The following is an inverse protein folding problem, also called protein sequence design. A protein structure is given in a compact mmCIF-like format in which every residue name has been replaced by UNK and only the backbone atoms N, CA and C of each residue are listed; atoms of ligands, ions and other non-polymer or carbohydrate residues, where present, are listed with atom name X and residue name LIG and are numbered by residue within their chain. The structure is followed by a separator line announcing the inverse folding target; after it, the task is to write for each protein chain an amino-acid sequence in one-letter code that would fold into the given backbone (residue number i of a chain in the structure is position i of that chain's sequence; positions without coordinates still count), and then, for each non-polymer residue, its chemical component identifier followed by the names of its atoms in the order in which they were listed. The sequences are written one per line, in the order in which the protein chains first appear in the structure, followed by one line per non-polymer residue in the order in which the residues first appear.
data_IF_445271034480
#
_entry.id   IF_445271034480
#
_cell.length_a   1.000
_cell.length_b   1.000
_cell.length_c   1.000
_cell.angle_alpha   90.00
_cell.angle_beta   90.00
_cell.angle_gamma   90.00
#
_symmetry.space_group_name_H-M   'P 1'
#
loop_
_entity.id
_entity.type
_entity.pdbx_description
1 polymer ?
#
# COMPACT_ATOMS: atom_id res chain seq x y z
N UNK A 1 -22.04 -13.61 16.02
CA UNK A 1 -20.78 -13.22 16.32
C UNK A 1 -20.33 -14.19 16.20
N UNK A 2 -19.04 -14.38 16.25
CA UNK A 2 -17.57 -15.55 16.40
C UNK A 2 -16.77 -14.90 16.73
N UNK A 3 -16.26 -15.90 18.13
CA UNK A 3 -15.31 -15.79 19.39
C UNK A 3 -14.37 -15.37 18.41
N UNK A 4 -13.13 -14.72 19.20
CA UNK A 4 -11.83 -14.72 18.80
C UNK A 4 -10.91 -15.95 18.23
N UNK A 5 -11.26 -17.14 19.19
CA UNK A 5 -10.51 -18.37 18.89
C UNK A 5 -10.59 -19.13 17.66
N UNK A 6 -12.32 -18.79 16.94
CA UNK A 6 -12.59 -19.25 15.30
C UNK A 6 -11.54 -18.88 14.14
N UNK A 7 -11.44 -16.96 14.67
CA UNK A 7 -10.44 -16.34 13.27
C UNK A 7 -9.21 -16.86 13.24
N UNK A 8 -8.79 -17.45 14.00
CA UNK A 8 -7.11 -18.30 14.17
C UNK A 8 -7.43 -19.84 13.09
N UNK A 9 -8.55 -20.53 14.05
CA UNK A 9 -9.09 -21.67 13.28
C UNK A 9 -9.18 -20.92 11.80
N UNK A 10 -10.39 -20.52 11.50
CA UNK A 10 -10.05 -19.94 9.78
C UNK A 10 -8.82 -19.73 9.23
N UNK A 11 -8.36 -18.80 10.23
CA UNK A 11 -6.85 -18.24 9.10
C UNK A 11 -5.95 -19.83 8.64
N UNK A 12 -5.86 -20.68 10.32
CA UNK A 12 -5.05 -21.92 9.58
C UNK A 12 -5.76 -22.66 8.74
N UNK A 13 -7.53 -22.96 8.81
CA UNK A 13 -7.98 -23.73 7.50
C UNK A 13 -7.51 -23.20 5.86
N UNK A 14 -7.55 -21.44 6.25
CA UNK A 14 -7.44 -20.92 4.80
C UNK A 14 -5.99 -21.02 4.19
N UNK A 15 -4.61 -21.04 5.15
CA UNK A 15 -3.49 -21.17 4.84
C UNK A 15 -3.16 -22.34 3.91
N UNK A 16 -3.93 -23.84 4.43
CA UNK A 16 -3.90 -24.98 4.42
C UNK A 16 -5.09 -25.03 2.92
N UNK A 17 -5.65 -24.19 2.67
CA UNK A 17 -6.57 -23.83 1.25
C UNK A 17 -5.58 -22.97 0.55
N UNK A 18 -4.47 -22.65 0.51
CA UNK A 18 -4.08 -21.43 -0.24
C UNK A 18 -5.37 -20.24 -0.52
N UNK A 19 -6.25 -20.05 0.34
CA UNK A 19 -7.09 -19.21 -0.20
C UNK A 19 -6.84 -17.84 1.47
N UNK A 20 -5.31 -17.20 1.02
CA UNK A 20 -5.21 -16.41 1.92
C UNK A 20 -5.84 -14.70 1.63
N UNK A 21 -6.78 -14.25 0.38
CA UNK A 21 -7.67 -13.11 0.40
C UNK A 21 -9.04 -13.32 1.43
N UNK A 22 -9.24 -14.43 2.00
CA UNK A 22 -10.31 -14.82 2.97
C UNK A 22 -9.62 -14.75 4.36
N UNK A 23 -8.05 -14.76 4.70
CA UNK A 23 -7.45 -14.57 5.95
C UNK A 23 -7.38 -13.07 6.28
N UNK A 24 -7.76 -11.90 5.48
CA UNK A 24 -7.86 -10.51 5.27
C UNK A 24 -9.45 -10.41 6.15
N UNK A 25 -10.51 -11.72 5.91
CA UNK A 25 -11.16 -10.96 6.22
C UNK A 25 -11.20 -11.39 8.07
N UNK A 26 -10.42 -12.39 8.27
CA UNK A 26 -10.19 -12.98 9.91
C UNK A 26 -9.55 -11.79 10.44
N UNK A 27 -8.94 -11.05 9.63
CA UNK A 27 -7.81 -9.68 10.50
C UNK A 27 -9.03 -8.63 10.88
N UNK A 28 -9.36 -8.61 9.74
CA UNK A 28 -10.54 -6.96 9.65
C UNK A 28 -11.54 -7.23 10.65
N UNK A 29 -11.90 -8.71 10.94
CA UNK A 29 -13.37 -8.96 12.05
C UNK A 29 -12.67 -9.23 13.26
N UNK A 30 -10.90 -9.15 13.50
CA UNK A 30 -10.56 -9.47 14.74
C UNK A 30 -9.85 -8.02 15.20
N UNK A 31 -11.13 -7.90 16.42
CA UNK A 31 -10.21 -6.22 16.73
C UNK A 31 -9.08 -6.04 17.71
N UNK A 32 -8.34 -7.89 17.98
CA UNK A 32 -7.23 -7.82 18.71
C UNK A 32 -6.38 -7.85 17.95
N UNK A 33 -6.31 -8.18 16.78
CA UNK A 33 -5.56 -8.31 15.91
C UNK A 33 -5.30 -7.31 14.64
N UNK A 34 -6.49 -6.78 14.53
CA UNK A 34 -6.59 -6.09 13.07
C UNK A 34 -5.45 -4.95 12.58
N UNK A 35 -4.85 -4.54 13.56
CA UNK A 35 -3.88 -3.96 13.13
C UNK A 35 -2.19 -4.57 12.63
N UNK A 36 -2.54 -5.97 12.35
CA UNK A 36 -1.52 -7.16 12.09
C UNK A 36 -1.78 -7.05 10.58
N UNK A 37 -2.81 -6.64 10.46
CA UNK A 37 -3.50 -7.01 9.25
C UNK A 37 -1.98 -6.55 7.85
N UNK A 38 -1.32 -5.32 7.86
CA UNK A 38 -0.92 -4.52 7.20
C UNK A 38 0.68 -5.57 6.94
N UNK A 39 0.82 -6.09 8.35
CA UNK A 39 2.31 -7.02 8.37
C UNK A 39 2.23 -8.31 7.64
N UNK A 40 0.57 -8.61 7.54
CA UNK A 40 0.44 -10.11 7.27
C UNK A 40 0.34 -9.68 5.39
N UNK A 41 -0.11 -8.30 4.77
CA UNK A 41 -0.36 -8.26 3.70
C UNK A 41 1.00 -7.78 3.32
N UNK A 42 1.73 -7.22 3.67
CA UNK A 42 3.44 -6.85 3.21
C UNK A 42 4.35 -8.10 3.23
N UNK A 43 3.98 -8.95 3.94
CA UNK A 43 4.77 -10.30 4.52
C UNK A 43 4.24 -11.37 2.98
N UNK A 44 3.12 -11.51 2.60
CA UNK A 44 2.80 -11.95 1.37
C UNK A 44 3.27 -12.16 0.88
N UNK A 45 3.14 -10.08 0.00
CA UNK A 45 3.66 -9.64 -1.10
C UNK A 45 4.81 -9.84 -1.48
N UNK A 46 5.65 -9.57 -0.03
CA UNK A 46 7.51 -10.05 -0.10
C UNK A 46 7.91 -11.29 -0.46
N UNK A 47 7.69 -11.94 0.30
CA UNK A 47 8.09 -13.57 0.41
C UNK A 47 8.26 -14.19 -0.69
N UNK A 48 9.31 -14.87 -1.25
CA UNK A 48 9.82 -15.15 -2.53
C UNK A 48 8.70 -16.95 -2.09
N UNK A 49 8.02 -17.50 -2.79
CA UNK A 49 7.39 -18.66 -2.17
C UNK A 49 5.65 -18.56 -2.85
N UNK A 50 4.81 -17.56 -2.82
CA UNK A 50 3.79 -17.27 -3.46
C UNK A 50 3.45 -16.90 -4.71
N UNK A 51 2.75 -17.22 -5.37
CA UNK A 51 2.69 -17.60 -7.33
C UNK A 51 1.88 -16.03 -7.45
N UNK A 52 2.31 -15.70 -8.29
CA UNK A 52 1.65 -13.68 -8.85
C UNK A 52 0.24 -14.10 -8.87
N UNK A 53 -0.41 -15.26 -8.98
CA UNK A 53 -2.28 -15.20 -8.88
C UNK A 53 -2.20 -15.18 -7.67
N UNK A 54 -1.58 -15.51 -6.21
CA UNK A 54 -2.17 -15.55 -5.10
C UNK A 54 -1.92 -14.09 -4.36
N UNK A 55 -0.58 -13.94 -5.38
CA UNK A 55 -0.48 -11.95 -4.21
C UNK A 55 -1.22 -11.38 -5.16
N UNK A 56 -1.71 -11.66 -6.10
CA UNK A 56 -2.74 -10.63 -6.93
C UNK A 56 -4.66 -10.84 -6.30
N UNK A 57 -4.83 -11.98 -6.14
CA UNK A 57 -5.71 -11.82 -5.24
C UNK A 57 -6.03 -11.29 -4.26
N UNK A 58 -4.80 -11.48 -3.21
CA UNK A 58 -4.92 -10.67 -2.15
C UNK A 58 -4.79 -9.38 -1.97
N UNK A 59 -3.84 -9.00 -2.93
CA UNK A 59 -4.32 -7.39 -3.52
C UNK A 59 -5.55 -6.73 -3.39
N UNK A 60 -6.31 -7.55 -4.79
CA UNK A 60 -7.95 -7.18 -4.89
C UNK A 60 -8.31 -6.73 -4.12
N UNK A 61 -8.15 -8.17 -3.01
CA UNK A 61 -8.74 -8.17 -1.67
C UNK A 61 -8.73 -6.61 -0.46
N UNK A 62 -7.44 -6.62 -0.61
CA UNK A 62 -6.54 -5.55 -0.19
C UNK A 62 -7.42 -4.12 -0.49
N UNK A 63 -7.32 -4.05 -1.75
CA UNK A 63 -7.83 -2.94 -2.27
C UNK A 63 -9.81 -2.35 -2.19
N UNK A 64 -10.21 -3.96 -2.39
CA UNK A 64 -11.59 -3.93 -1.73
C UNK A 64 -11.55 -3.19 -0.43
N UNK A 65 -11.09 -3.26 0.30
CA UNK A 65 -10.80 -2.91 1.88
C UNK A 65 -9.74 -1.90 1.94
N UNK A 66 -9.47 -0.99 1.20
CA UNK A 66 -8.91 0.10 1.39
C UNK A 66 -9.25 1.06 2.17
N UNK A 67 -10.71 1.66 2.01
CA UNK A 67 -11.11 2.34 3.15
C UNK A 67 -11.13 2.48 4.50
N UNK A 68 -11.85 0.91 5.11
CA UNK A 68 -11.20 0.55 6.11
C UNK A 68 -9.43 0.19 6.43
N UNK A 69 -9.06 -0.26 5.89
CA UNK A 69 -7.00 0.12 5.79
C UNK A 69 -6.76 1.44 6.55
N UNK A 70 -7.38 2.52 5.39
CA UNK A 70 -6.84 3.95 6.00
C UNK A 70 -7.57 4.26 6.83
N UNK A 71 -9.19 3.82 7.16
CA UNK A 71 -9.64 4.06 8.87
C UNK A 71 -8.36 3.55 9.67
N UNK A 72 -7.82 2.21 9.62
CA UNK A 72 -7.48 2.05 10.90
C UNK A 72 -5.82 2.24 10.53
N UNK A 73 -5.34 2.55 9.86
CA UNK A 73 -4.04 3.31 9.72
C UNK A 73 -3.75 3.84 8.21
N UNK A 74 -3.61 4.94 8.48
CA UNK A 74 -3.39 5.99 7.12
C UNK A 74 -1.83 5.67 6.23
N UNK A 75 -0.76 5.56 7.67
CA UNK A 75 0.59 5.68 7.19
C UNK A 75 0.98 4.59 6.54
N UNK A 76 0.67 3.63 7.27
CA UNK A 76 0.66 1.99 6.88
C UNK A 76 -0.05 1.82 5.75
N UNK A 77 -1.00 2.16 5.20
CA UNK A 77 -2.23 1.72 3.96
C UNK A 77 -1.26 2.60 2.76
N UNK A 78 -1.13 3.87 3.22
CA UNK A 78 -0.05 4.18 2.08
C UNK A 78 1.66 3.92 1.58
N UNK A 79 2.10 3.43 2.94
CA UNK A 79 3.09 2.85 2.96
C UNK A 79 3.07 1.35 1.59
N UNK A 80 1.90 0.24 2.26
CA UNK A 80 1.45 -0.68 1.44
C UNK A 80 1.32 -0.31 0.30
N UNK A 81 0.63 0.62 -0.47
CA UNK A 81 0.74 0.97 -2.19
C UNK A 81 1.75 1.08 -2.45
N UNK A 82 2.02 2.43 -1.57
CA UNK A 82 3.75 2.56 -2.80
C UNK A 82 4.74 1.86 -2.49
N UNK A 83 4.73 1.02 -1.52
CA UNK A 83 5.52 -0.49 -1.95
C UNK A 83 5.60 -1.52 -2.81
N UNK A 84 4.27 -1.95 -2.57
CA UNK A 84 3.92 -2.89 -3.58
C UNK A 84 2.97 -2.69 -4.97
N UNK A 85 2.68 -1.70 -4.93
CA UNK A 85 1.44 -1.08 -6.66
C UNK A 85 2.13 0.18 -6.42
N UNK A 86 2.97 0.85 -7.07
CA UNK A 86 3.43 2.34 -7.70
C UNK A 86 2.52 2.07 -9.14
N UNK A 87 2.09 1.38 -9.71
CA UNK A 87 1.39 1.69 -10.79
C UNK A 87 -0.16 1.90 -10.69
N UNK A 88 -0.74 0.98 -9.32
CA UNK A 88 -1.92 1.67 -8.90
C UNK A 88 -2.45 2.56 -7.99
N UNK A 89 -1.29 3.68 -7.58
CA UNK A 89 -1.58 4.86 -6.84
C UNK A 89 -2.70 5.57 -7.66
N UNK A 90 -2.55 6.03 -8.67
CA UNK A 90 -3.45 6.93 -9.31
C UNK A 90 -5.28 6.59 -9.61
N UNK A 91 -5.65 5.25 -9.93
CA UNK A 91 -6.87 4.71 -9.34
C UNK A 91 -7.23 4.82 -8.22
N UNK A 92 -6.42 4.83 -7.22
CA UNK A 92 -6.98 4.33 -5.80
C UNK A 92 -7.02 5.71 -5.36
N UNK A 93 -6.05 6.34 -5.93
CA UNK A 93 -6.19 8.12 -5.40
C UNK A 93 -7.87 8.27 -6.15
N UNK A 94 -8.36 8.32 -6.89
CA UNK A 94 -9.36 8.04 -7.86
C UNK A 94 -10.26 7.94 -6.83
N UNK A 95 -10.44 6.43 -6.64
CA UNK A 95 -11.76 5.82 -5.52
C UNK A 95 -11.79 6.33 -4.40
N UNK A 96 -10.43 6.56 -3.75
CA UNK A 96 -10.47 7.39 -2.03
C UNK A 96 -11.05 8.74 -2.04
N UNK A 97 -10.83 9.88 -3.58
CA UNK A 97 -11.25 11.26 -3.39
C UNK A 97 -12.90 10.95 -3.42
N UNK A 98 -13.88 10.02 -3.61
CA UNK A 98 -14.85 9.84 -3.77
C UNK A 98 -15.43 9.92 -2.24
N UNK A 99 -14.60 9.18 -1.32
CA UNK A 99 -15.01 8.64 0.05
C UNK A 99 -14.87 9.62 0.69
N UNK A 100 -15.29 10.06 1.74
CA UNK A 100 -15.28 11.24 2.96
C UNK A 100 -14.06 11.11 3.61
N UNK A 101 -13.08 9.55 3.78
CA UNK A 101 -12.03 9.84 4.35
C UNK A 101 -10.80 10.11 4.07
N UNK A 102 -10.97 10.04 2.44
CA UNK A 102 -9.74 10.45 1.21
C UNK A 102 -8.52 11.43 1.69
N UNK A 103 -8.82 12.73 2.37
CA UNK A 103 -7.98 13.83 2.25
C UNK A 103 -6.27 13.55 2.84
N UNK A 104 -6.65 12.67 3.96
CA UNK A 104 -5.66 12.27 4.67
C UNK A 104 -4.67 11.75 4.38
N UNK A 105 -4.96 10.61 3.24
CA UNK A 105 -4.36 9.36 2.47
C UNK A 105 -3.98 9.64 1.24
N UNK A 106 -5.06 10.78 0.80
CA UNK A 106 -4.56 10.98 -0.55
C UNK A 106 -3.19 12.22 0.27
N UNK A 107 -3.03 12.85 0.93
CA UNK A 107 -2.48 13.36 1.30
C UNK A 107 -0.86 12.70 1.40
N UNK A 108 -0.96 11.97 2.57
CA UNK A 108 -0.21 10.70 2.48
C UNK A 108 0.85 10.16 1.54
N UNK A 109 -0.01 9.66 0.69
CA UNK A 109 0.46 8.47 -1.22
C UNK A 109 1.00 9.59 -1.66
N UNK A 110 -0.13 11.24 -1.66
CA UNK A 110 0.61 12.10 -2.79
C UNK A 110 1.84 12.19 -2.09
N UNK A 111 2.49 12.45 -1.09
CA UNK A 111 3.44 12.96 0.01
C UNK A 111 4.45 11.85 0.08
N UNK A 112 4.20 10.54 -0.17
CA UNK A 112 5.18 9.49 -0.13
C UNK A 112 5.56 9.40 -1.89
N UNK A 113 4.45 9.26 -2.72
CA UNK A 113 5.12 8.84 -4.01
C UNK A 113 5.79 10.36 -4.60
N UNK A 114 5.57 11.42 -4.12
CA UNK A 114 6.28 12.34 -4.53
C UNK A 114 8.25 12.13 -3.85
N UNK A 115 7.62 12.27 -2.27
CA UNK A 115 8.94 11.68 -1.81
C UNK A 115 10.03 10.71 -2.55
N UNK A 116 9.15 9.62 -3.06
CA UNK A 116 9.79 8.81 -3.49
C UNK A 116 10.23 8.79 -5.03
N UNK A 117 9.77 9.94 -5.61
CA UNK A 117 9.98 10.43 -6.75
C UNK A 117 10.95 10.78 -7.07
N UNK A 118 11.94 12.06 -5.53
CA UNK A 118 12.64 12.63 -5.73
C UNK A 118 13.68 11.86 -5.09
N UNK A 119 13.45 11.02 -4.00
CA UNK A 119 14.41 9.91 -3.91
C UNK A 119 15.43 9.46 -4.69
N UNK A 120 14.09 8.68 -5.95
CA UNK A 120 14.46 8.28 -7.52
C UNK A 120 15.36 9.04 -8.02
N UNK A 121 15.20 10.25 -8.19
CA UNK A 121 15.16 11.23 -8.87
C UNK A 121 16.82 11.69 -8.24
N UNK A 122 17.06 11.94 -6.98
CA UNK A 122 18.63 12.32 -6.84
C UNK A 122 19.15 10.89 -6.58
N UNK A 123 18.79 9.59 -6.48
CA UNK A 123 19.80 8.10 -6.88
C UNK A 123 20.30 8.37 -8.00
N UNK A 124 19.45 8.64 -9.26
CA UNK A 124 19.45 8.68 -10.49
C UNK A 124 20.46 10.31 -10.64
N UNK A 125 20.37 11.63 -10.20
CA UNK A 125 21.24 12.73 -10.45
C UNK A 125 22.47 12.20 -9.54
N UNK A 126 22.54 11.50 -8.48
CA UNK A 126 24.30 11.12 -8.32
C UNK A 126 25.17 10.18 -8.93
N UNK A 127 23.73 9.02 -9.77
CA UNK A 127 24.73 8.07 -10.60
C UNK A 127 25.26 8.81 -11.72
N UNK A 128 24.37 9.47 -12.20
CA UNK A 128 24.79 10.68 -13.68
C UNK A 128 25.78 11.43 -12.98
N UNK A 129 26.39 11.90 -12.04
CA UNK A 129 26.83 13.54 -11.63
C UNK A 129 26.75 14.34 -11.97
N UNK A 130 25.44 14.43 -11.82
CA UNK A 130 24.57 15.72 -12.10
C UNK A 130 24.69 16.51 -10.79
N UNK A 131 24.97 17.71 -10.42
CA UNK A 131 25.15 18.52 -9.50
C UNK A 131 24.01 19.21 -9.03
N UNK A 132 22.88 18.98 -7.83
CA UNK A 132 21.94 19.84 -7.58
C UNK A 132 21.64 21.46 -8.21
N UNK A 133 22.52 22.20 -8.02
CA UNK A 133 22.52 23.40 -7.90
C UNK A 133 22.56 23.89 -9.65
N UNK A 134 22.29 23.09 -10.50
CA UNK A 134 21.70 24.01 -11.94
C UNK A 134 20.79 24.31 -12.38
N UNK A 135 19.57 23.65 -11.41
CA UNK A 135 18.12 23.92 -11.66
C UNK A 135 17.51 23.87 -10.23
N UNK A 136 16.74 24.43 -9.90
CA UNK A 136 16.75 24.79 -8.41
C UNK A 136 15.67 23.59 -8.69
N UNK A 137 15.98 22.84 -7.33
CA UNK A 137 16.08 21.26 -7.43
C UNK A 137 14.47 21.32 -7.26
N UNK A 138 13.28 21.86 -6.88
CA UNK A 138 12.09 22.13 -7.09
C UNK A 138 11.57 21.96 -8.56
N UNK A 139 11.97 22.81 -9.33
CA UNK A 139 11.73 23.23 -10.76
C UNK A 139 11.86 21.61 -11.57
N UNK A 140 12.90 21.39 -11.70
CA UNK A 140 13.09 20.47 -12.26
C UNK A 140 12.08 19.18 -11.70
N UNK A 141 11.75 18.94 -10.79
CA UNK A 141 10.73 18.20 -9.94
C UNK A 141 9.52 18.03 -11.15
N UNK A 142 9.32 19.21 -10.83
CA UNK A 142 7.57 20.06 -11.25
C UNK A 142 7.42 19.41 -12.87
N UNK A 143 8.09 20.15 -13.83
CA UNK A 143 8.52 20.10 -14.97
C UNK A 143 9.09 18.72 -15.33
N UNK A 144 9.67 17.77 -14.67
CA UNK A 144 9.54 16.32 -15.04
C UNK A 144 8.29 15.17 -14.54
N UNK A 145 8.11 15.60 -13.25
CA UNK A 145 6.48 15.24 -13.15
C UNK A 145 5.46 15.94 -13.81
N UNK A 146 5.67 16.53 -14.61
CA UNK A 146 4.42 16.83 -15.66
C UNK A 146 3.59 17.84 -15.34
N UNK A 147 3.65 18.79 -13.82
CA UNK A 147 3.14 19.76 -13.23
C UNK A 147 3.20 21.78 -13.42
N UNK A 148 3.93 21.63 -14.65
CA UNK A 148 4.11 23.01 -15.33
C UNK A 148 3.82 22.58 -16.80
#
# INVERSE_FOLDING_TARGET
SCLPLSYQICEFLYEQNHLYDKILDCYLRDPLRKEEIFNYIHNLLSMPGYSSEEKHCVWEKALLHIAELVTLDPAKSADLVAMHFPEEVRPIITRLQVSRHGPLVCSSLVALFLWQQVTNLAAVMSHCGISPNRYGSWICILILCGYL
#
